data_IF_923831888694
#
_entry.id   IF_923831888694
#
_cell.length_a   1.000
_cell.length_b   1.000
_cell.length_c   1.000
_cell.angle_alpha   90.00
_cell.angle_beta   90.00
_cell.angle_gamma   90.00
#
_symmetry.space_group_name_H-M   'P 1'
#
loop_
_entity.id
_entity.type
_entity.pdbx_description
1 polymer ?
#
# COMPACT_ATOMS: atom_id res chain seq x y z
N UNK A 1 41.15 17.10 29.85
CA UNK A 1 39.69 16.59 29.80
C UNK A 1 39.23 16.65 27.68
N UNK A 2 38.54 15.61 27.20
CA UNK A 2 38.22 15.15 25.89
C UNK A 2 37.26 16.01 26.06
N UNK A 3 36.85 17.03 25.17
CA UNK A 3 35.10 17.67 24.90
C UNK A 3 34.60 16.58 23.77
N UNK A 4 33.18 15.67 23.96
CA UNK A 4 32.68 15.00 23.28
C UNK A 4 32.12 15.84 22.39
N UNK A 5 32.24 15.94 21.13
CA UNK A 5 31.45 16.89 20.24
C UNK A 5 30.24 15.92 20.37
N UNK A 6 29.32 16.53 20.57
CA UNK A 6 27.42 16.44 20.18
C UNK A 6 26.78 16.34 19.00
N UNK A 7 26.66 15.89 18.03
CA UNK A 7 26.28 15.94 17.03
C UNK A 7 24.78 16.47 17.15
N UNK A 8 24.27 17.54 16.47
CA UNK A 8 23.11 17.95 16.11
C UNK A 8 22.09 16.74 15.62
N UNK A 9 21.32 16.49 16.65
CA UNK A 9 19.94 15.08 15.93
C UNK A 9 18.78 16.12 16.15
N UNK A 10 18.75 16.52 14.69
CA UNK A 10 17.85 17.72 13.90
C UNK A 10 16.54 16.86 13.59
N UNK A 11 16.62 15.48 13.45
CA UNK A 11 15.53 14.10 12.54
C UNK A 11 14.08 14.48 13.20
N UNK A 12 14.28 15.10 14.74
CA UNK A 12 12.90 14.78 15.32
C UNK A 12 12.63 15.54 16.11
N UNK A 13 11.29 15.50 16.05
CA UNK A 13 10.24 16.62 16.89
C UNK A 13 9.83 15.92 17.95
N UNK A 14 10.09 16.58 19.27
CA UNK A 14 9.46 16.41 20.51
C UNK A 14 8.47 16.92 21.01
N UNK A 15 7.55 16.32 21.71
CA UNK A 15 6.29 17.37 22.57
C UNK A 15 7.35 18.14 23.79
N UNK A 16 6.40 18.88 24.89
CA UNK A 16 6.79 19.78 26.14
C UNK A 16 7.34 18.78 26.53
N UNK A 17 6.97 17.22 26.43
CA UNK A 17 7.56 16.36 27.58
C UNK A 17 8.61 15.47 27.30
N UNK A 18 9.17 15.61 26.13
CA UNK A 18 10.16 15.46 25.60
C UNK A 18 9.93 14.25 24.74
N UNK A 19 8.59 13.56 24.60
CA UNK A 19 8.08 12.62 24.01
C UNK A 19 8.42 12.82 22.29
N UNK A 20 9.07 11.62 21.43
CA UNK A 20 8.91 12.11 20.22
C UNK A 20 7.46 12.57 19.21
N UNK A 21 7.27 13.47 18.53
CA UNK A 21 5.93 13.92 18.25
C UNK A 21 6.12 13.74 16.81
N UNK A 22 7.49 13.70 15.87
CA UNK A 22 7.51 13.87 14.77
C UNK A 22 8.67 13.29 13.99
N UNK A 23 8.94 13.72 12.72
CA UNK A 23 10.72 13.04 12.01
C UNK A 23 10.17 13.66 10.62
N UNK A 24 11.25 14.86 10.98
CA UNK A 24 11.97 15.72 9.41
C UNK A 24 12.23 14.67 8.49
N UNK A 25 12.25 14.39 7.49
CA UNK A 25 12.91 13.89 6.38
C UNK A 25 13.04 14.54 5.25
N UNK A 26 13.62 14.56 4.70
CA UNK A 26 14.12 14.71 3.18
C UNK A 26 13.32 14.29 2.45
N UNK A 27 12.80 14.92 1.11
CA UNK A 27 11.36 14.90 0.30
C UNK A 27 11.65 13.61 -1.16
N UNK A 28 13.31 13.39 -1.10
CA UNK A 28 13.00 11.53 -1.38
C UNK A 28 13.28 10.81 -0.61
N UNK A 29 13.45 11.06 0.46
CA UNK A 29 13.09 9.54 1.54
C UNK A 29 11.97 9.51 1.94
N UNK A 30 10.96 10.58 1.90
CA UNK A 30 9.65 10.52 2.33
C UNK A 30 9.29 9.70 1.07
N UNK A 31 9.40 10.28 -0.43
CA UNK A 31 8.28 9.16 -1.29
C UNK A 31 9.16 7.88 -1.39
N UNK A 32 10.64 7.44 -1.16
CA UNK A 32 10.80 6.76 -1.31
C UNK A 32 10.34 5.59 -0.13
N UNK A 33 9.88 5.90 1.11
CA UNK A 33 9.08 5.14 2.06
C UNK A 33 7.65 5.39 1.54
N UNK A 34 6.97 5.95 0.65
CA UNK A 34 5.78 6.35 0.80
C UNK A 34 5.82 4.70 -0.56
N UNK A 35 6.61 4.55 -1.84
CA UNK A 35 6.43 3.64 -2.52
C UNK A 35 6.89 2.19 -2.09
N UNK A 36 7.67 1.91 -0.63
CA UNK A 36 7.75 0.91 -0.64
C UNK A 36 6.74 0.20 0.38
N UNK A 37 6.12 1.32 0.73
CA UNK A 37 4.84 0.97 1.88
C UNK A 37 3.65 0.46 0.37
N UNK A 38 3.35 1.23 -0.38
CA UNK A 38 2.47 0.94 -1.30
C UNK A 38 2.68 -0.23 -1.88
N UNK A 39 3.74 -0.89 -2.06
CA UNK A 39 4.36 -1.90 -2.54
C UNK A 39 4.54 -3.24 -1.97
N UNK A 40 3.66 -2.93 -0.19
CA UNK A 40 3.73 -3.92 0.88
C UNK A 40 2.12 -3.84 0.78
N UNK A 41 1.70 -2.98 0.79
CA UNK A 41 0.33 -3.04 0.73
C UNK A 41 -0.38 -3.95 0.11
N UNK A 42 0.37 -3.63 -1.49
CA UNK A 42 -0.13 -4.07 -2.51
C UNK A 42 0.09 -5.64 -2.81
N UNK A 43 1.12 -5.95 -2.19
CA UNK A 43 1.60 -7.53 -1.59
C UNK A 43 0.10 -8.54 -0.58
N UNK A 44 -0.28 -7.66 0.03
CA UNK A 44 -0.85 -8.05 1.09
C UNK A 44 -2.09 -8.22 0.49
N UNK A 45 -2.47 -6.94 -0.02
CA UNK A 45 -3.89 -7.29 -1.08
C UNK A 45 -3.86 -8.37 -1.65
N UNK A 46 -2.76 -8.53 -2.68
CA UNK A 46 -2.43 -10.08 -4.03
C UNK A 46 -2.68 -11.17 -2.62
N UNK A 47 -2.48 -11.10 -1.49
CA UNK A 47 -2.26 -12.24 -0.80
C UNK A 47 -3.91 -12.91 -1.08
N UNK A 48 -4.27 -11.94 -0.28
CA UNK A 48 -5.78 -11.58 0.51
C UNK A 48 -6.46 -12.00 -1.15
N UNK A 49 -6.61 -11.52 -2.49
CA UNK A 49 -7.42 -11.60 -3.45
C UNK A 49 -7.23 -12.74 -3.72
N UNK A 50 -5.50 -13.43 -3.87
CA UNK A 50 -5.72 -14.79 -4.44
C UNK A 50 -6.34 -16.05 -3.60
N UNK A 51 -6.17 -16.01 -2.21
CA UNK A 51 -7.18 -16.64 -1.44
C UNK A 51 -8.61 -16.87 -1.42
N UNK A 52 -8.95 -15.72 -1.56
CA UNK A 52 -10.86 -15.52 -2.02
C UNK A 52 -10.42 -16.04 -3.30
N UNK A 53 -10.35 -15.54 -4.23
CA UNK A 53 -9.72 -16.24 -5.72
C UNK A 53 -10.22 -17.74 -5.74
N UNK A 54 -9.06 -18.24 -4.80
CA UNK A 54 -9.00 -19.71 -4.95
C UNK A 54 -10.62 -20.23 -4.37
N UNK A 55 -11.07 -20.01 -3.17
CA UNK A 55 -12.05 -20.64 -2.90
C UNK A 55 -13.12 -19.96 -3.58
N UNK A 56 -13.72 -19.00 -4.80
CA UNK A 56 -14.61 -18.66 -5.55
C UNK A 56 -14.48 -19.98 -6.81
N UNK A 57 -12.76 -20.42 -7.01
CA UNK A 57 -13.10 -21.91 -8.22
C UNK A 57 -13.30 -23.08 -7.30
N UNK A 58 -13.40 -22.93 -5.80
CA UNK A 58 -13.29 -24.52 -5.59
C UNK A 58 -15.34 -24.39 -5.05
N UNK A 59 -15.61 -23.28 -4.91
CA UNK A 59 -16.89 -23.34 -4.95
C UNK A 59 -17.75 -23.01 -6.35
N UNK A 60 -17.18 -23.12 -6.90
CA UNK A 60 -17.66 -23.04 -8.60
C UNK A 60 -18.41 -21.47 -8.89
N UNK A 61 -18.11 -20.33 -7.90
CA UNK A 61 -18.36 -19.27 -7.83
C UNK A 61 -17.86 -18.54 -8.96
N UNK A 62 -17.84 -18.58 -10.21
CA UNK A 62 -17.15 -18.31 -11.79
C UNK A 62 -17.74 -18.10 -12.66
N UNK A 63 -17.51 -17.43 -13.34
CA UNK A 63 -18.26 -17.19 -14.82
C UNK A 63 -17.20 -16.87 -15.76
N UNK A 64 -17.52 -17.42 -17.29
CA UNK A 64 -16.71 -17.72 -18.38
C UNK A 64 -16.69 -16.02 -18.83
N UNK A 65 -15.14 -15.35 -19.61
CA UNK A 65 -14.91 -14.76 -20.02
C UNK A 65 -15.97 -14.01 -21.26
N UNK A 66 -16.66 -15.24 -21.92
CA UNK A 66 -17.50 -14.54 -22.79
C UNK A 66 -18.87 -14.06 -22.43
N UNK A 67 -18.83 -14.90 -21.22
CA UNK A 67 -20.84 -14.56 -20.20
C UNK A 67 -20.51 -13.07 -19.57
N UNK A 68 -19.02 -13.03 -19.36
CA UNK A 68 -18.52 -11.36 -18.77
C UNK A 68 -18.68 -10.56 -19.83
N UNK A 69 -17.96 -10.98 -20.82
CA UNK A 69 -18.03 -9.64 -22.13
C UNK A 69 -19.67 -9.30 -22.43
N UNK A 70 -20.24 -10.42 -22.66
CA UNK A 70 -21.95 -10.62 -23.53
C UNK A 70 -22.34 -9.13 -21.79
N UNK A 71 -22.36 -9.57 -20.31
CA UNK A 71 -22.99 -9.11 -19.82
C UNK A 71 -22.52 -7.65 -19.82
N UNK A 72 -21.59 -7.26 -19.42
CA UNK A 72 -20.86 -5.73 -19.76
C UNK A 72 -20.88 -4.72 -21.00
N UNK A 73 -21.04 -5.40 -22.04
CA UNK A 73 -20.81 -4.85 -23.33
C UNK A 73 -21.73 -5.61 -24.21
N UNK A 74 -22.23 -6.78 -24.23
CA UNK A 74 -23.58 -7.23 -25.32
C UNK A 74 -24.50 -6.66 -25.35
N UNK A 75 -25.19 -5.02 -24.77
CA UNK A 75 -26.36 -4.69 -24.41
C UNK A 75 -26.35 -3.46 -26.27
N UNK A 76 -24.92 -3.47 -27.10
CA UNK A 76 -24.87 -2.06 -27.93
C UNK A 76 -25.87 -2.66 -29.46
N UNK A 77 -26.35 -3.88 -29.27
CA UNK A 77 -27.71 -4.20 -30.51
C UNK A 77 -29.36 -3.77 -29.97
N UNK A 78 -30.02 -2.78 -29.95
CA UNK A 78 -31.01 -2.65 -30.13
C UNK A 78 -30.75 -1.83 -31.46
N UNK A 79 -31.03 -2.22 -32.53
CA UNK A 79 -31.88 -1.11 -33.79
C UNK A 79 -33.20 -1.90 -34.35
#
# INVERSE_FOLDING_TARGET
MTMKALRRNERFITDAKGNLAAVILDIRTYHKLLDELEMREDVEDYRKAKAETQADFDSGNTVSVETYFEKRFGRKKRK
#
